data_IF_601060794586
#
_entry.id   IF_601060794586
#
_cell.length_a   1.000
_cell.length_b   1.000
_cell.length_c   1.000
_cell.angle_alpha   90.00
_cell.angle_beta   90.00
_cell.angle_gamma   90.00
#
_symmetry.space_group_name_H-M   'P 1'
#
loop_
_entity.id
_entity.type
_entity.pdbx_description
1 polymer ?
#
# COMPACT_ATOMS: atom_id res chain seq x y z
N UNK A 1 -43.39 19.74 40.34
CA UNK A 1 -42.15 19.49 41.86
C UNK A 1 -40.84 20.13 40.97
N UNK A 2 -40.54 20.84 41.52
CA UNK A 2 -38.96 20.99 40.08
C UNK A 2 -37.90 21.04 40.96
N UNK A 3 -37.24 20.10 39.83
CA UNK A 3 -36.02 19.36 40.36
C UNK A 3 -34.65 20.61 39.59
N UNK A 4 -34.17 20.59 40.59
CA UNK A 4 -32.99 21.50 40.63
C UNK A 4 -31.65 20.41 40.60
N UNK A 5 -30.93 20.47 39.65
CA UNK A 5 -29.67 19.25 39.75
C UNK A 5 -28.49 20.28 39.69
N UNK A 6 -27.37 20.22 40.69
CA UNK A 6 -26.00 20.81 40.74
C UNK A 6 -25.47 20.60 40.06
N UNK A 7 -23.92 21.26 39.31
CA UNK A 7 -23.49 21.50 38.46
C UNK A 7 -21.91 21.25 39.30
N UNK A 8 -21.18 20.12 39.36
CA UNK A 8 -19.64 19.85 40.10
C UNK A 8 -18.86 20.68 39.07
N UNK A 9 -18.68 21.23 38.94
CA UNK A 9 -16.77 21.62 38.38
C UNK A 9 -16.31 21.27 38.63
N UNK A 10 -15.24 20.29 38.37
CA UNK A 10 -13.87 19.79 38.59
C UNK A 10 -12.98 20.65 37.56
N UNK A 11 -11.95 21.36 38.33
CA UNK A 11 -11.17 21.88 37.62
C UNK A 11 -9.38 20.73 38.28
N UNK A 12 -9.08 20.15 37.00
CA UNK A 12 -7.95 19.47 37.28
C UNK A 12 -7.00 19.95 36.55
N UNK A 13 -6.06 20.67 37.17
CA UNK A 13 -4.45 21.60 36.68
C UNK A 13 -3.43 20.33 36.75
N UNK A 14 -3.33 20.27 35.02
CA UNK A 14 -2.02 19.00 34.93
C UNK A 14 -0.61 19.57 34.96
N UNK A 15 -0.04 20.24 35.70
CA UNK A 15 1.09 20.14 35.69
C UNK A 15 2.22 19.44 35.08
N UNK A 16 2.65 19.85 33.76
CA UNK A 16 3.67 18.81 32.82
C UNK A 16 5.11 19.69 33.63
N UNK A 17 6.20 19.14 33.74
CA UNK A 17 7.38 19.07 34.20
C UNK A 17 8.54 18.35 32.99
N UNK A 18 9.08 19.36 32.57
CA UNK A 18 9.56 19.16 31.16
C UNK A 18 10.67 19.16 31.49
N UNK A 19 11.27 17.59 31.63
CA UNK A 19 12.86 17.29 31.63
C UNK A 19 13.57 16.98 30.47
N UNK A 20 14.16 18.37 29.85
CA UNK A 20 15.17 17.73 28.86
C UNK A 20 16.42 17.52 29.31
N UNK A 21 16.49 16.19 28.78
CA UNK A 21 18.09 15.24 28.75
C UNK A 21 19.11 16.24 27.66
N UNK A 22 20.03 16.79 27.74
CA UNK A 22 21.28 17.02 26.61
C UNK A 22 21.78 15.77 26.57
N UNK A 23 22.05 15.89 25.51
CA UNK A 23 23.24 14.53 25.34
C UNK A 23 23.98 15.17 24.24
N UNK A 24 25.61 15.46 24.95
CA UNK A 24 26.67 15.82 24.65
C UNK A 24 27.70 14.64 23.73
N UNK A 25 27.74 14.75 22.76
CA UNK A 25 28.39 13.69 22.09
C UNK A 25 29.64 14.29 21.16
N UNK A 26 30.90 14.37 22.14
CA UNK A 26 32.15 14.54 21.82
C UNK A 26 32.66 13.97 20.45
N UNK A 27 32.74 14.84 19.74
CA UNK A 27 33.28 14.40 17.79
C UNK A 27 34.98 14.35 18.67
N UNK A 28 35.52 12.66 18.20
CA UNK A 28 37.12 12.64 18.47
C UNK A 28 37.17 12.92 16.98
N UNK A 29 38.41 13.68 16.99
CA UNK A 29 39.17 13.80 15.59
C UNK A 29 40.30 12.56 16.01
N UNK A 30 40.47 11.82 14.96
CA UNK A 30 41.64 11.26 14.85
C UNK A 30 42.62 11.55 13.74
N UNK A 31 43.57 11.69 13.72
CA UNK A 31 44.79 11.68 13.19
C UNK A 31 45.53 11.05 12.13
N UNK A 32 45.26 12.15 10.71
CA UNK A 32 46.13 11.52 9.55
C UNK A 32 47.63 10.67 9.72
N UNK A 33 47.83 9.58 9.73
CA UNK A 33 48.96 8.82 9.27
C UNK A 33 49.14 7.98 7.59
N UNK A 34 49.82 9.18 7.11
CA UNK A 34 50.26 8.57 5.93
C UNK A 34 52.05 7.92 6.53
N UNK A 35 51.06 6.47 5.71
CA UNK A 35 52.07 5.46 6.03
C UNK A 35 52.31 4.62 4.19
N UNK A 36 52.99 5.13 3.44
CA UNK A 36 53.19 5.06 1.76
C UNK A 36 54.47 3.90 2.36
N UNK A 37 53.99 2.37 1.94
CA UNK A 37 55.13 1.75 1.63
C UNK A 37 54.56 0.36 0.70
N UNK A 38 54.54 0.02 -0.68
CA UNK A 38 54.80 -1.32 -1.29
C UNK A 38 53.70 -2.27 -0.91
N UNK A 39 52.89 -2.79 -1.87
CA UNK A 39 53.13 -3.73 -2.81
C UNK A 39 51.65 -4.00 -3.38
N UNK A 40 51.65 -3.88 -4.94
CA UNK A 40 50.80 -4.36 -5.88
C UNK A 40 49.77 -5.46 -5.39
N UNK A 41 49.43 -6.07 -4.50
CA UNK A 41 48.74 -7.28 -4.65
C UNK A 41 47.33 -6.66 -5.31
N UNK A 42 46.84 -6.74 -6.51
CA UNK A 42 45.42 -6.76 -6.63
C UNK A 42 44.47 -7.65 -5.86
N UNK A 43 44.19 -7.02 -4.50
CA UNK A 43 43.23 -7.77 -4.34
C UNK A 43 41.72 -7.30 -4.69
N UNK A 44 41.27 -8.69 -5.73
CA UNK A 44 39.93 -8.39 -6.44
C UNK A 44 38.84 -8.37 -4.89
N UNK A 45 38.60 -6.71 -5.26
CA UNK A 45 37.65 -6.50 -3.66
C UNK A 45 36.59 -7.11 -3.94
N UNK A 46 35.88 -8.20 -3.13
CA UNK A 46 34.76 -8.55 -3.48
C UNK A 46 33.94 -7.44 -2.89
N UNK A 47 33.33 -7.40 -3.90
CA UNK A 47 31.94 -6.29 -3.45
C UNK A 47 30.96 -7.18 -2.63
N UNK A 48 30.92 -7.05 -1.65
CA UNK A 48 30.33 -7.22 -0.36
C UNK A 48 28.24 -6.38 -0.67
N UNK A 49 27.98 -6.76 -1.85
CA UNK A 49 26.30 -6.71 -1.55
C UNK A 49 25.99 -6.63 -0.63
N UNK A 50 25.28 -5.52 -0.28
CA UNK A 50 24.48 -5.44 1.22
C UNK A 50 23.72 -6.32 1.05
N UNK A 51 23.09 -7.16 2.02
CA UNK A 51 22.14 -8.50 2.32
C UNK A 51 20.90 -7.50 1.49
N UNK A 52 20.58 -6.30 1.63
CA UNK A 52 19.03 -5.31 1.41
C UNK A 52 19.42 -5.26 -0.69
N UNK A 53 20.49 -5.58 -1.04
CA UNK A 53 20.82 -5.17 -2.33
C UNK A 53 20.62 -6.59 -3.09
N UNK A 54 20.99 -7.90 -2.10
CA UNK A 54 19.96 -9.01 -2.87
C UNK A 54 19.15 -9.28 -2.58
N UNK A 55 18.20 -8.84 -1.84
CA UNK A 55 16.45 -8.85 -1.36
C UNK A 55 16.26 -8.45 -2.84
N UNK A 56 15.58 -9.40 -3.48
CA UNK A 56 14.83 -8.38 -4.94
C UNK A 56 13.27 -10.00 -5.38
N UNK A 57 12.52 -9.83 -5.98
CA UNK A 57 11.99 -10.67 -6.38
C UNK A 57 12.05 -10.63 -8.32
N UNK A 58 11.83 -11.55 -8.79
CA UNK A 58 11.82 -11.29 -10.20
C UNK A 58 11.12 -10.49 -11.21
N UNK A 59 10.04 -10.01 -10.30
CA UNK A 59 9.05 -8.72 -10.99
C UNK A 59 8.47 -7.89 -9.85
N UNK A 60 8.06 -6.97 -10.14
CA UNK A 60 6.86 -5.86 -9.43
C UNK A 60 5.70 -5.83 -9.50
N UNK A 61 5.42 -7.09 -11.22
CA UNK A 61 3.92 -6.98 -10.66
C UNK A 61 3.71 -8.72 -10.78
N UNK A 62 2.89 -9.68 -10.31
CA UNK A 62 2.35 -10.50 -10.55
C UNK A 62 1.29 -11.06 -11.41
N UNK A 63 0.77 -11.16 -12.06
CA UNK A 63 -0.33 -11.49 -12.72
C UNK A 63 -0.89 -13.09 -12.04
N UNK A 64 -2.40 -13.42 -12.23
CA UNK A 64 -2.55 -14.86 -11.76
C UNK A 64 -2.64 -15.60 -13.09
N UNK A 65 -2.32 -16.94 -12.65
CA UNK A 65 -2.16 -17.85 -13.62
C UNK A 65 -3.00 -19.06 -13.78
N UNK A 66 -3.63 -19.21 -14.53
CA UNK A 66 -4.58 -20.90 -14.75
C UNK A 66 -3.21 -21.85 -14.89
N UNK A 67 -3.04 -22.09 -13.59
CA UNK A 67 -2.18 -23.34 -13.40
C UNK A 67 -3.09 -24.90 -12.91
N UNK A 68 -2.98 -25.97 -13.86
CA UNK A 68 -3.82 -26.90 -13.36
C UNK A 68 -3.77 -27.54 -11.92
N UNK A 69 -4.48 -27.38 -11.22
CA UNK A 69 -4.06 -28.00 -9.37
C UNK A 69 -3.03 -27.43 -9.24
N UNK A 70 -2.70 -26.03 -9.34
CA UNK A 70 -1.20 -25.51 -8.49
C UNK A 70 -1.22 -24.67 -8.67
N UNK A 71 -0.46 -23.88 -7.29
CA UNK A 71 -0.60 -22.73 -6.86
C UNK A 71 0.65 -21.73 -7.12
N UNK A 72 0.34 -20.41 -8.07
CA UNK A 72 1.68 -20.00 -8.62
C UNK A 72 2.34 -19.76 -7.43
N UNK A 73 3.46 -19.76 -7.04
CA UNK A 73 4.52 -19.58 -6.41
C UNK A 73 5.83 -18.46 -6.37
N UNK A 74 6.28 -17.63 -6.42
CA UNK A 74 7.03 -16.63 -6.41
C UNK A 74 7.94 -16.69 -5.52
N UNK A 75 9.39 -16.82 -5.79
CA UNK A 75 10.33 -16.83 -4.80
C UNK A 75 11.81 -15.71 -5.03
N UNK A 76 12.59 -15.14 -4.25
CA UNK A 76 13.28 -13.96 -4.13
C UNK A 76 14.29 -14.75 -5.34
N UNK A 77 14.87 -13.56 -5.61
CA UNK A 77 16.00 -14.20 -6.81
C UNK A 77 17.12 -14.63 -6.41
N UNK A 78 17.73 -14.30 -5.13
CA UNK A 78 18.49 -15.24 -3.77
C UNK A 78 17.70 -15.78 -2.77
N UNK A 79 18.42 -16.97 -2.65
CA UNK A 79 17.79 -17.41 -1.27
C UNK A 79 18.40 -16.60 -0.01
N UNK A 80 18.08 -15.97 0.64
CA UNK A 80 18.24 -15.08 2.11
C UNK A 80 17.96 -16.36 3.21
N UNK A 81 18.43 -16.26 4.18
CA UNK A 81 18.33 -16.18 5.61
C UNK A 81 17.95 -15.07 6.47
N UNK A 82 16.63 -15.63 7.38
CA UNK A 82 16.20 -14.22 7.96
C UNK A 82 14.63 -14.01 7.82
N UNK A 83 14.32 -13.51 8.41
CA UNK A 83 12.54 -13.21 8.44
C UNK A 83 12.04 -12.32 7.39
N UNK A 84 10.60 -12.66 6.70
CA UNK A 84 9.90 -12.40 5.62
C UNK A 84 8.94 -11.67 6.23
N UNK A 85 7.96 -10.63 5.46
CA UNK A 85 6.90 -10.27 6.14
C UNK A 85 6.18 -10.03 4.89
N UNK A 86 4.99 -8.91 4.74
CA UNK A 86 4.53 -8.46 3.66
C UNK A 86 3.19 -7.50 4.49
N UNK A 87 3.01 -6.21 3.97
CA UNK A 87 2.11 -5.17 4.33
C UNK A 87 1.44 -4.42 3.11
N UNK A 88 0.39 -4.42 3.25
CA UNK A 88 -0.96 -4.78 4.16
C UNK A 88 -1.14 -6.39 4.16
N UNK A 89 -1.67 -6.76 5.23
CA UNK A 89 -2.40 -8.17 5.14
C UNK A 89 -2.73 -8.57 3.72
N UNK A 90 -3.17 -10.27 3.19
CA UNK A 90 -3.58 -10.90 2.74
C UNK A 90 -2.46 -11.16 1.26
N UNK A 91 -1.24 -10.78 1.22
CA UNK A 91 -0.21 -11.43 0.65
C UNK A 91 -0.04 -12.94 1.37
N UNK A 92 0.30 -13.87 1.06
CA UNK A 92 0.78 -15.45 1.01
C UNK A 92 1.88 -15.34 1.63
N UNK A 93 2.37 -14.66 1.60
CA UNK A 93 3.91 -14.99 2.10
C UNK A 93 4.57 -15.77 2.95
N UNK A 94 5.21 -16.69 2.85
CA UNK A 94 5.81 -17.35 3.75
C UNK A 94 7.30 -16.90 4.04
N UNK A 95 6.97 -16.94 5.97
CA UNK A 95 8.02 -15.95 6.83
C UNK A 95 9.27 -15.99 6.89
N UNK A 96 9.84 -18.01 6.52
CA UNK A 96 10.93 -18.49 6.57
C UNK A 96 12.15 -18.43 5.33
N UNK A 97 11.54 -18.02 3.93
CA UNK A 97 12.12 -18.25 2.76
C UNK A 97 11.84 -16.99 1.98
N UNK A 98 10.37 -16.36 1.76
CA UNK A 98 10.08 -15.29 1.47
C UNK A 98 9.54 -15.75 0.13
N UNK A 99 8.78 -17.13 0.07
CA UNK A 99 7.97 -17.44 -0.88
C UNK A 99 6.57 -16.89 -1.06
N UNK A 100 6.26 -16.15 -2.20
CA UNK A 100 4.89 -15.36 -1.84
C UNK A 100 3.65 -16.61 -2.95
N UNK A 101 2.73 -17.01 -2.39
CA UNK A 101 1.63 -18.11 -3.15
C UNK A 101 0.90 -16.41 -3.50
N UNK A 102 0.70 -16.33 -5.28
CA UNK A 102 0.33 -15.40 -5.70
C UNK A 102 -1.57 -15.82 -5.74
N UNK A 103 -1.93 -17.43 -6.08
CA UNK A 103 -3.10 -17.78 -6.29
C UNK A 103 -3.59 -17.59 -4.82
N UNK A 104 -3.14 -17.89 -3.83
CA UNK A 104 -3.69 -17.71 -2.30
C UNK A 104 -4.15 -16.14 -1.74
N UNK A 105 -2.94 -15.30 -2.51
CA UNK A 105 -2.87 -13.63 -2.15
C UNK A 105 -4.32 -12.48 -2.48
N UNK A 106 -4.43 -12.14 -1.90
CA UNK A 106 -5.66 -10.63 -2.26
C UNK A 106 -4.65 -9.91 -4.05
N UNK A 107 -5.64 -9.66 -4.66
CA UNK A 107 -5.90 -9.17 -5.77
C UNK A 107 -6.02 -8.06 -6.26
N UNK A 108 -5.54 -7.06 -6.84
CA UNK A 108 -5.06 -5.23 -6.87
C UNK A 108 -5.33 -5.05 -6.11
N UNK A 109 -3.85 -5.02 -5.48
CA UNK A 109 -2.99 -4.62 -3.87
C UNK A 109 -1.94 -4.55 -4.34
N UNK A 110 -0.94 -3.11 -4.18
CA UNK A 110 0.44 -3.50 -3.62
C UNK A 110 0.58 -3.52 -2.58
N UNK A 111 1.44 -3.90 -2.11
CA UNK A 111 2.54 -4.86 -0.87
C UNK A 111 3.59 -4.11 -1.24
N UNK A 112 4.40 -3.25 0.71
CA UNK A 112 5.48 -3.45 1.28
C UNK A 112 5.90 -5.08 1.19
N UNK A 113 6.64 -5.71 0.93
CA UNK A 113 7.28 -6.77 1.22
C UNK A 113 8.58 -6.59 2.15
N UNK A 114 8.74 -6.63 3.37
CA UNK A 114 10.00 -6.59 4.32
C UNK A 114 10.87 -7.86 4.45
N UNK A 115 12.17 -7.64 4.18
CA UNK A 115 13.19 -9.16 4.87
C UNK A 115 13.65 -7.94 6.24
N UNK A 116 14.44 -9.09 7.32
CA UNK A 116 15.44 -8.46 8.10
C UNK A 116 16.28 -10.12 8.58
N UNK A 117 17.56 -10.04 7.95
CA UNK A 117 18.78 -10.52 7.65
C UNK A 117 18.73 -11.36 9.34
N UNK A 118 19.03 -12.76 8.84
CA UNK A 118 19.39 -13.22 10.27
C UNK A 118 20.65 -12.16 11.29
N UNK A 119 20.82 -12.21 12.26
CA UNK A 119 21.44 -11.97 13.37
C UNK A 119 21.65 -10.09 13.35
N UNK A 120 20.77 -9.90 12.19
CA UNK A 120 20.41 -8.19 12.19
C UNK A 120 19.45 -7.65 12.58
N UNK A 121 19.25 -6.19 12.49
CA UNK A 121 18.12 -5.11 12.69
C UNK A 121 17.56 -4.90 11.38
N UNK A 122 18.27 -4.88 10.73
CA UNK A 122 18.43 -3.80 9.57
C UNK A 122 17.20 -4.35 8.65
N UNK A 123 16.01 -4.04 8.15
CA UNK A 123 15.03 -3.93 7.41
C UNK A 123 14.95 -3.51 6.04
N UNK A 124 14.89 -4.32 4.93
CA UNK A 124 15.27 -4.31 3.69
C UNK A 124 13.97 -4.46 3.09
N UNK A 125 13.20 -3.88 2.28
CA UNK A 125 12.06 -3.13 1.93
C UNK A 125 11.94 -3.08 0.40
N UNK A 126 10.78 -3.81 -0.28
CA UNK A 126 10.50 -3.60 -1.73
C UNK A 126 8.80 -3.84 -2.17
N UNK A 127 8.49 -3.37 -2.90
CA UNK A 127 7.02 -3.32 -3.43
C UNK A 127 7.04 -4.28 -4.62
N UNK A 128 5.89 -4.63 -4.38
CA UNK A 128 5.16 -5.92 -5.02
C UNK A 128 3.26 -5.65 -5.60
N UNK A 129 2.72 -6.18 -6.67
CA UNK A 129 1.77 -5.41 -6.66
C UNK A 129 1.46 -7.10 -7.62
N UNK A 130 0.08 -7.51 -6.37
CA UNK A 130 -0.79 -8.80 -7.33
C UNK A 130 -1.46 -8.30 -8.26
N UNK A 131 -1.64 -8.52 -9.61
CA UNK A 131 -2.68 -7.95 -10.58
C UNK A 131 -3.83 -8.70 -10.52
N UNK A 132 -4.95 -7.26 -10.13
CA UNK A 132 -6.31 -7.38 -10.50
C UNK A 132 -7.10 -6.29 -10.49
N UNK A 133 -8.42 -6.05 -9.88
CA UNK A 133 -8.71 -4.64 -9.51
C UNK A 133 -9.63 -4.97 -7.90
N UNK A 134 -9.43 -3.74 -7.23
CA UNK A 134 -9.86 -3.33 -6.15
C UNK A 134 -11.14 -2.48 -6.26
N UNK A 135 -11.83 -1.98 -5.23
CA UNK A 135 -12.22 -0.64 -4.73
C UNK A 135 -11.65 -0.53 -3.72
N UNK A 136 -12.33 1.34 -3.84
CA UNK A 136 -11.22 2.09 -2.54
C UNK A 136 -13.17 2.12 -1.51
N UNK A 137 -11.91 1.84 -0.43
CA UNK A 137 -12.87 2.12 0.86
C UNK A 137 -13.55 3.17 0.90
N UNK A 138 -14.77 3.36 0.82
CA UNK A 138 -15.26 5.16 0.62
C UNK A 138 -16.97 4.89 1.07
N UNK A 139 -17.50 6.39 1.41
CA UNK A 139 -18.25 6.52 1.58
C UNK A 139 -19.36 7.61 0.55
N UNK A 140 -20.38 7.14 0.04
CA UNK A 140 -20.99 7.39 -1.06
C UNK A 140 -22.32 8.11 -0.61
N UNK A 141 -22.88 9.40 -0.88
CA UNK A 141 -24.01 9.87 -0.46
C UNK A 141 -24.62 9.74 -2.46
N UNK A 142 -25.98 8.88 -2.34
CA UNK A 142 -27.05 8.43 -3.44
C UNK A 142 -27.53 9.88 -3.74
N UNK A 143 -27.70 11.07 -2.72
CA UNK A 143 -28.62 12.24 -3.49
C UNK A 143 -27.64 13.02 -4.84
N UNK A 144 -26.44 12.11 -4.86
CA UNK A 144 -25.50 13.41 -5.98
C UNK A 144 -25.29 12.85 -7.00
N UNK A 145 -26.17 11.91 -7.65
CA UNK A 145 -26.30 11.04 -8.97
C UNK A 145 -25.39 10.38 -9.43
N UNK A 146 -24.13 10.33 -8.41
CA UNK A 146 -23.21 9.90 -9.00
C UNK A 146 -22.85 8.41 -8.15
N UNK A 147 -23.33 7.83 -7.59
CA UNK A 147 -23.57 7.07 -6.45
C UNK A 147 -22.76 5.81 -7.35
N UNK A 148 -21.34 5.79 -8.25
CA UNK A 148 -21.19 4.46 -8.79
C UNK A 148 -19.78 4.24 -7.76
N UNK A 149 -19.26 2.79 -7.74
CA UNK A 149 -17.54 2.53 -7.33
C UNK A 149 -17.62 1.62 -8.68
N UNK A 150 -16.14 2.16 -9.05
CA UNK A 150 -15.19 2.12 -9.63
C UNK A 150 -14.12 1.29 -9.35
N UNK A 151 -13.64 0.33 -10.40
CA UNK A 151 -12.82 -0.81 -9.84
C UNK A 151 -11.41 0.05 -10.27
N UNK A 152 -10.85 -0.08 -8.97
CA UNK A 152 -9.34 0.30 -9.21
C UNK A 152 -8.09 -0.91 -10.05
N UNK A 153 -7.22 -0.68 -11.08
CA UNK A 153 -6.80 -1.72 -11.24
C UNK A 153 -5.02 -1.66 -10.87
N UNK A 154 -4.67 -2.61 -10.00
CA UNK A 154 -3.20 -2.89 -9.87
C UNK A 154 -3.03 -1.63 -9.28
N UNK A 155 -3.57 -1.53 -7.89
CA UNK A 155 -3.34 -0.53 -6.86
C UNK A 155 -3.29 0.96 -7.34
N UNK A 156 -3.50 1.26 -8.82
CA UNK A 156 -3.06 2.49 -9.11
C UNK A 156 -4.72 3.13 -9.52
N UNK A 157 -5.26 4.37 -9.34
CA UNK A 157 -6.35 4.83 -9.08
C UNK A 157 -6.40 5.99 -10.56
N UNK A 158 -5.59 5.79 -10.63
CA UNK A 158 -5.17 6.76 -12.22
C UNK A 158 -4.73 6.23 -13.88
N UNK A 159 -4.57 4.95 -13.32
CA UNK A 159 -4.83 3.68 -14.56
C UNK A 159 -6.08 3.05 -14.46
N UNK A 160 -6.36 3.50 -15.91
CA UNK A 160 -7.81 2.32 -16.40
C UNK A 160 -7.43 0.70 -16.07
N UNK A 161 -8.74 0.02 -16.22
CA UNK A 161 -8.41 -1.26 -16.03
C UNK A 161 -8.49 -1.45 -17.88
N UNK A 162 -6.94 -1.86 -17.59
CA UNK A 162 -6.91 -2.61 -18.63
C UNK A 162 -7.45 -3.94 -19.33
N UNK A 163 -8.45 -3.42 -19.76
CA UNK A 163 -9.10 -4.06 -20.86
C UNK A 163 -8.99 -4.48 -22.18
N UNK A 164 -7.99 -3.96 -22.52
CA UNK A 164 -7.81 -4.20 -24.04
C UNK A 164 -7.66 -5.24 -24.83
N UNK A 165 -7.61 -6.70 -24.25
CA UNK A 165 -7.89 -8.62 -24.28
C UNK A 165 -9.44 -8.79 -23.79
N UNK A 166 -10.02 -7.52 -23.38
CA UNK A 166 -11.62 -7.57 -23.03
C UNK A 166 -11.42 -8.53 -21.31
N UNK A 167 -12.27 -7.66 -20.83
CA UNK A 167 -12.67 -8.00 -19.33
C UNK A 167 -13.97 -8.58 -18.98
N UNK A 168 -14.52 -9.12 -18.22
CA UNK A 168 -15.52 -10.00 -18.01
C UNK A 168 -15.64 -10.03 -16.14
N UNK A 169 -16.99 -9.41 -15.80
CA UNK A 169 -17.06 -9.01 -14.48
C UNK A 169 -18.26 -10.15 -14.30
N UNK A 170 -18.95 -10.39 -12.92
CA UNK A 170 -19.65 -10.94 -12.54
C UNK A 170 -19.95 -12.75 -13.50
N UNK A 171 -18.52 -13.73 -13.52
CA UNK A 171 -18.80 -14.27 -14.32
C UNK A 171 -19.13 -15.90 -14.01
N UNK A 172 -18.85 -15.77 -12.45
CA UNK A 172 -19.21 -16.94 -11.73
C UNK A 172 -20.39 -17.78 -12.05
N UNK A 173 -20.95 -18.77 -11.34
CA UNK A 173 -22.18 -19.50 -11.51
C UNK A 173 -23.13 -18.68 -11.27
N UNK A 174 -24.13 -18.89 -12.16
CA UNK A 174 -25.31 -17.79 -11.95
C UNK A 174 -25.80 -17.50 -10.91
N UNK A 175 -26.13 -18.40 -9.88
CA UNK A 175 -27.11 -18.31 -8.78
C UNK A 175 -25.89 -17.74 -7.59
N UNK A 176 -24.33 -17.80 -7.69
CA UNK A 176 -23.87 -16.68 -6.96
C UNK A 176 -23.34 -15.97 -7.14
N UNK A 177 -23.42 -15.56 -9.05
CA UNK A 177 -23.05 -13.60 -9.18
C UNK A 177 -23.50 -13.09 -7.79
N UNK A 178 -22.92 -11.68 -8.08
CA UNK A 178 -23.45 -10.26 -7.02
C UNK A 178 -24.76 -10.43 -7.93
N UNK A 179 -24.84 -10.01 -9.35
CA UNK A 179 -25.95 -9.46 -9.56
C UNK A 179 -27.06 -10.01 -9.78
N UNK A 180 -27.27 -11.80 -9.08
CA UNK A 180 -28.32 -12.37 -8.83
C UNK A 180 -28.69 -11.85 -7.29
N UNK A 181 -27.52 -11.45 -6.73
CA UNK A 181 -27.35 -10.86 -5.34
C UNK A 181 -28.18 -9.18 -4.83
N UNK A 182 -28.38 -8.79 -6.42
CA UNK A 182 -28.87 -7.21 -6.49
C UNK A 182 -28.17 -6.66 -6.65
N UNK A 183 -26.75 -6.97 -6.79
CA UNK A 183 -25.62 -5.65 -6.83
C UNK A 183 -25.73 -5.53 -8.89
N UNK A 184 -26.23 -4.58 -9.16
CA UNK A 184 -25.89 -3.74 -10.59
C UNK A 184 -24.57 -3.32 -10.84
N UNK A 185 -24.08 -4.57 -11.57
CA UNK A 185 -22.78 -4.06 -11.87
C UNK A 185 -22.64 -3.82 -13.64
N UNK A 186 -21.64 -3.21 -14.55
CA UNK A 186 -21.74 -3.24 -15.67
C UNK A 186 -20.42 -3.95 -15.86
N UNK A 187 -20.82 -5.26 -16.38
CA UNK A 187 -20.24 -6.59 -16.83
C UNK A 187 -19.01 -6.50 -17.78
N UNK A 188 -18.79 -5.45 -18.36
CA UNK A 188 -17.70 -5.19 -18.76
C UNK A 188 -16.72 -3.86 -18.25
N UNK A 189 -17.07 -3.00 -17.37
CA UNK A 189 -16.36 -2.41 -16.53
C UNK A 189 -15.65 -2.50 -15.45
N UNK A 190 -16.65 -3.43 -14.70
CA UNK A 190 -16.86 -3.40 -13.63
C UNK A 190 -17.32 -2.53 -12.61
N UNK A 191 -17.82 -1.39 -12.90
CA UNK A 191 -18.33 -0.24 -12.31
C UNK A 191 -19.76 -0.66 -11.85
N UNK A 192 -20.30 -0.47 -10.31
CA UNK A 192 -21.08 -1.15 -9.92
C UNK A 192 -21.93 0.91 -9.87
N UNK A 193 -23.47 -0.11 -10.21
CA UNK A 193 -24.49 0.72 -9.92
C UNK A 193 -24.50 0.94 -7.96
N UNK A 194 -24.65 1.70 -7.35
CA UNK A 194 -24.71 1.59 -5.82
C UNK A 194 -26.30 2.13 -5.35
N UNK A 195 -26.75 2.97 -5.99
CA UNK A 195 -28.11 3.78 -6.21
C UNK A 195 -28.90 2.12 -6.51
N UNK A 196 -29.24 1.76 -7.77
CA UNK A 196 -29.72 0.37 -8.24
C UNK A 196 -29.67 -0.49 -7.70
N UNK A 197 -28.25 -0.58 -7.09
CA UNK A 197 -28.34 -2.21 -6.43
C UNK A 197 -28.86 -1.97 -5.23
N UNK A 198 -29.23 -1.11 -4.23
CA UNK A 198 -30.05 -0.70 -3.24
C UNK A 198 -31.73 -0.75 -3.21
N UNK A 199 -31.98 -0.28 -4.42
CA UNK A 199 -33.10 -0.27 -5.17
C UNK A 199 -33.67 -2.10 -5.34
N UNK A 200 -32.38 -2.27 -6.49
CA UNK A 200 -32.41 -3.93 -6.46
C UNK A 200 -33.24 -5.38 -5.27
N UNK A 201 -32.51 -4.49 -4.58
CA UNK A 201 -32.07 -4.97 -2.36
C UNK A 201 -31.55 -5.84 -2.38
N UNK A 202 -30.52 -5.57 -2.85
CA UNK A 202 -28.58 -6.19 -2.74
C UNK A 202 -28.40 -6.03 -0.83
N UNK A 203 -28.96 -5.75 -0.15
CA UNK A 203 -29.44 -5.31 1.16
C UNK A 203 -30.71 -5.32 1.80
N UNK A 204 -31.65 -5.70 0.60
CA UNK A 204 -33.23 -6.19 1.45
C UNK A 204 -34.27 -4.88 1.31
N UNK A 205 -35.39 -5.35 1.35
CA UNK A 205 -36.52 -3.72 1.51
C UNK A 205 -35.91 -3.12 2.56
N UNK A 206 -35.93 -1.70 2.57
CA UNK A 206 -35.59 -0.74 3.67
C UNK A 206 -34.70 -1.53 4.34
N UNK A 207 -32.93 -1.18 4.19
CA UNK A 207 -31.82 -1.50 5.32
C UNK A 207 -32.13 -0.76 6.19
N UNK A 208 -32.10 -0.79 7.53
CA UNK A 208 -31.27 -0.14 8.71
C UNK A 208 -30.06 0.19 9.28
N UNK A 209 -29.96 1.18 9.65
CA UNK A 209 -29.09 1.93 9.61
C UNK A 209 -27.53 0.78 10.16
N UNK A 210 -26.62 0.63 9.64
CA UNK A 210 -25.38 -0.32 9.65
C UNK A 210 -26.00 -1.46 9.28
N UNK A 211 -27.18 -1.79 8.12
CA UNK A 211 -27.16 -2.99 7.69
C UNK A 211 -25.84 -3.56 6.57
N UNK A 212 -25.50 -4.32 6.46
CA UNK A 212 -24.50 -5.02 5.66
C UNK A 212 -24.68 -6.19 5.40
N UNK A 213 -23.94 -6.42 3.99
CA UNK A 213 -23.76 -7.65 3.43
C UNK A 213 -22.23 -8.04 2.71
N UNK A 214 -21.54 -8.86 3.12
CA UNK A 214 -20.53 -9.74 2.18
C UNK A 214 -20.61 -9.52 0.85
N UNK A 215 -19.69 -9.66 -0.24
CA UNK A 215 -20.52 -9.79 -1.80
C UNK A 215 -18.84 -10.62 -2.09
N UNK A 216 -18.99 -11.75 -3.21
CA UNK A 216 -17.69 -12.19 -3.84
C UNK A 216 -17.99 -11.91 -5.35
N UNK A 217 -17.31 -10.92 -5.55
CA UNK A 217 -17.09 -10.65 -7.42
C UNK A 217 -16.05 -11.26 -7.97
N UNK A 218 -16.57 -12.76 -8.68
CA UNK A 218 -15.82 -13.06 -9.61
C UNK A 218 -15.64 -12.42 -11.11
N UNK A 219 -13.90 -12.44 -11.44
CA UNK A 219 -14.10 -11.49 -12.81
C UNK A 219 -12.83 -12.29 -13.65
N UNK A 220 -12.80 -11.92 -14.59
CA UNK A 220 -11.27 -12.37 -15.90
C UNK A 220 -11.08 -11.13 -16.04
N UNK A 221 -9.89 -10.64 -16.05
CA UNK A 221 -8.96 -9.58 -16.81
C UNK A 221 -8.57 -9.68 -18.02
N UNK A 222 -8.40 -9.22 -19.41
CA UNK A 222 -7.44 -9.13 -20.42
C UNK A 222 -6.54 -8.89 -20.22
N UNK A 223 -5.71 -9.06 -19.45
CA UNK A 223 -4.47 -8.33 -19.11
C UNK A 223 -3.31 -9.52 -19.30
N UNK A 224 -2.09 -9.40 -18.84
CA UNK A 224 -1.35 -10.61 -18.77
C UNK A 224 -1.36 -11.91 -17.65
N UNK A 225 -2.97 -11.56 -17.05
CA UNK A 225 -3.11 -12.96 -16.13
C UNK A 225 -3.72 -14.01 -17.39
N UNK A 226 -4.16 -13.74 -18.58
CA UNK A 226 -4.55 -14.56 -19.91
C UNK A 226 -5.89 -14.69 -19.44
N UNK A 227 -7.12 -13.96 -18.86
CA UNK A 227 -8.22 -14.00 -18.50
C UNK A 227 -7.77 -15.64 -17.38
N UNK A 228 -7.73 -15.53 -16.42
CA UNK A 228 -6.94 -16.50 -15.20
C UNK A 228 -8.39 -16.13 -14.48
N UNK A 229 -9.30 -17.50 -13.52
CA UNK A 229 -10.32 -16.44 -12.94
C UNK A 229 -10.02 -15.63 -11.49
N UNK A 230 -10.24 -14.51 -11.20
CA UNK A 230 -9.84 -14.16 -10.21
C UNK A 230 -11.32 -13.52 -9.37
N UNK A 231 -11.22 -14.00 -8.29
CA UNK A 231 -12.35 -12.69 -7.09
C UNK A 231 -12.05 -11.81 -6.71
N UNK A 232 -12.87 -11.13 -5.92
CA UNK A 232 -12.37 -9.86 -5.07
C UNK A 232 -13.99 -10.17 -3.72
N UNK A 233 -13.63 -9.75 -3.27
CA UNK A 233 -14.58 -9.51 -1.74
C UNK A 233 -14.70 -8.09 -1.49
N UNK A 234 -15.84 -7.88 -1.40
CA UNK A 234 -16.32 -6.31 -0.90
C UNK A 234 -17.30 -6.74 0.32
N UNK A 235 -17.57 -5.46 0.56
CA UNK A 235 -18.74 -5.42 1.89
C UNK A 235 -19.55 -3.81 1.56
N UNK A 236 -20.69 -4.19 1.60
CA UNK A 236 -21.76 -2.64 1.42
C UNK A 236 -22.63 -2.72 2.31
N UNK A 237 -22.26 -1.37 2.93
CA UNK A 237 -22.73 -1.13 4.28
C UNK A 237 -23.67 0.13 4.11
N UNK A 238 -25.05 -0.11 4.42
CA UNK A 238 -26.17 0.96 4.12
C UNK A 238 -26.28 1.85 5.61
N UNK A 239 -26.36 3.67 5.48
CA UNK A 239 -26.59 4.35 6.58
C UNK A 239 -27.78 5.16 6.15
N UNK A 240 -28.49 5.59 6.73
CA UNK A 240 -29.54 6.90 6.37
C UNK A 240 -28.62 8.05 5.84
N UNK A 241 -27.92 8.67 6.74
CA UNK A 241 -27.26 9.70 6.88
C UNK A 241 -26.17 9.57 7.19
N UNK A 242 -25.14 10.38 6.39
CA UNK A 242 -23.49 10.16 6.76
C UNK A 242 -23.10 10.04 7.97
N UNK A 243 -23.60 11.26 9.11
CA UNK A 243 -23.51 11.35 10.56
C UNK A 243 -23.71 10.29 11.34
N UNK A 244 -24.81 9.08 10.81
CA UNK A 244 -25.52 8.20 11.84
C UNK A 244 -24.41 6.76 11.39
N UNK A 245 -22.76 7.27 10.53
CA UNK A 245 -21.77 6.11 10.46
C UNK A 245 -21.14 6.67 11.97
N UNK A 246 -20.75 4.94 12.59
CA UNK A 246 -20.09 4.99 13.52
C UNK A 246 -18.51 5.40 13.33
N UNK A 247 -18.11 6.31 14.45
CA UNK A 247 -16.99 7.05 14.45
C UNK A 247 -15.67 5.99 14.39
N UNK A 248 -15.39 4.77 14.62
CA UNK A 248 -14.68 3.62 14.80
C UNK A 248 -14.79 3.17 13.22
N UNK A 249 -15.89 3.24 12.19
CA UNK A 249 -15.56 2.86 11.22
C UNK A 249 -15.53 3.55 10.42
N UNK A 250 -15.42 4.87 10.72
CA UNK A 250 -14.81 5.86 9.80
C UNK A 250 -13.45 6.12 9.88
N UNK A 251 -12.82 5.85 10.87
CA UNK A 251 -11.04 5.65 11.50
C UNK A 251 -10.81 4.79 10.54
N UNK A 252 -11.74 3.45 10.58
CA UNK A 252 -11.03 2.07 9.85
C UNK A 252 -11.22 2.29 8.40
N UNK A 253 -11.83 3.39 7.34
CA UNK A 253 -11.76 3.58 6.66
C UNK A 253 -10.77 4.84 6.04
N UNK A 254 -10.74 5.32 6.61
CA UNK A 254 -8.67 6.08 7.01
C UNK A 254 -7.74 5.68 6.77
N UNK A 255 -7.77 4.36 7.89
CA UNK A 255 -6.71 3.94 7.89
C UNK A 255 -6.76 2.80 6.87
N UNK A 256 -7.20 2.13 6.57
CA UNK A 256 -7.66 1.19 5.41
C UNK A 256 -7.33 2.22 3.74
N UNK A 257 -7.61 3.10 3.54
CA UNK A 257 -7.36 4.45 1.93
C UNK A 257 -5.63 4.40 2.10
N UNK A 258 -4.63 4.62 3.37
CA UNK A 258 -3.44 4.16 3.36
C UNK A 258 -3.09 3.29 2.68
N UNK A 259 -3.40 2.09 2.92
CA UNK A 259 -3.16 0.48 2.38
C UNK A 259 -3.08 -0.07 1.01
N UNK A 260 -4.08 0.91 0.72
CA UNK A 260 -4.27 0.94 -1.07
C UNK A 260 -3.22 1.57 -2.11
N UNK A 261 -2.40 2.50 -1.22
CA UNK A 261 -1.84 3.96 -2.14
C UNK A 261 -0.13 3.62 -1.76
N UNK A 262 0.38 2.22 -1.11
CA UNK A 262 1.17 2.65 -0.92
C UNK A 262 2.50 2.12 -1.44
N UNK A 263 3.28 3.86 -1.66
CA UNK A 263 4.64 4.10 -2.69
C UNK A 263 4.32 5.15 -3.48
N UNK A 264 3.02 5.89 -3.67
CA UNK A 264 2.79 6.93 -4.82
C UNK A 264 3.72 8.29 -4.26
N UNK A 265 5.01 7.79 -3.46
CA UNK A 265 5.51 9.30 -3.27
C UNK A 265 6.34 8.58 -4.62
N UNK A 266 6.02 9.18 -5.25
CA UNK A 266 7.08 9.79 -6.53
C UNK A 266 8.05 10.63 -5.98
N UNK A 267 9.04 10.10 -5.73
CA UNK A 267 10.38 11.33 -5.55
C UNK A 267 10.59 11.16 -7.30
N UNK A 268 9.78 12.30 -7.37
CA UNK A 268 10.62 13.01 -8.74
C UNK A 268 11.71 13.64 -8.16
N UNK A 269 13.26 12.18 -8.52
CA UNK A 269 14.63 12.74 -8.34
C UNK A 269 14.64 13.92 -9.23
N UNK A 270 14.36 15.07 -9.22
CA UNK A 270 14.71 16.50 -9.88
C UNK A 270 15.75 16.55 -10.63
N UNK A 271 16.19 15.87 -11.38
CA UNK A 271 17.18 15.68 -12.27
C UNK A 271 17.29 16.89 -12.90
N UNK A 272 18.31 17.60 -12.11
CA UNK A 272 18.53 19.39 -12.10
C UNK A 272 19.32 18.83 -13.41
N UNK A 273 18.91 18.70 -14.89
CA UNK A 273 20.05 18.74 -16.10
C UNK A 273 19.27 19.91 -16.50
N UNK A 274 20.16 20.85 -16.47
CA UNK A 274 20.37 22.17 -16.43
C UNK A 274 20.36 22.13 -18.40
N UNK A 275 19.97 22.69 -19.04
CA UNK A 275 19.62 22.51 -20.85
C UNK A 275 21.21 23.48 -20.52
N UNK A 276 21.87 22.49 -21.10
CA UNK A 276 23.19 23.01 -22.69
C UNK A 276 22.56 23.15 -23.82
N UNK A 277 22.33 24.12 -24.44
CA UNK A 277 21.57 24.31 -25.90
C UNK A 277 23.12 23.98 -26.50
N UNK A 278 22.91 23.27 -27.52
CA UNK A 278 24.43 22.79 -28.43
C UNK A 278 24.06 23.68 -29.81
N UNK A 279 24.43 24.99 -29.96
CA UNK A 279 24.14 25.65 -31.57
C UNK A 279 25.59 25.82 -31.17
N UNK A 280 26.79 25.81 -32.33
CA UNK A 280 27.69 26.00 -31.95
C UNK A 280 29.08 25.81 -32.91
N UNK A 281 29.40 26.06 -34.28
CA UNK A 281 30.33 25.73 -35.06
C UNK A 281 31.12 26.57 -34.63
N UNK A 282 32.84 26.11 -34.47
CA UNK A 282 33.80 27.14 -34.33
C UNK A 282 34.32 28.06 -33.23
N UNK A 283 35.27 27.79 -33.02
CA UNK A 283 36.40 28.63 -32.60
C UNK A 283 37.08 28.37 -31.03
N UNK A 284 37.96 28.32 -30.94
CA UNK A 284 38.88 27.63 -29.46
C UNK A 284 39.26 29.16 -28.79
N UNK A 285 39.78 28.90 -27.40
CA UNK A 285 40.92 29.40 -26.33
C UNK A 285 40.80 28.52 -25.20
N UNK A 286 42.42 28.85 -24.79
CA UNK A 286 42.51 28.33 -23.32
C UNK A 286 42.79 28.86 -22.19
N UNK A 287 42.16 28.13 -21.44
CA UNK A 287 42.14 29.22 -19.95
C UNK A 287 42.08 27.83 -18.71
N UNK A 288 43.00 28.19 -17.70
CA UNK A 288 43.10 27.19 -17.02
C UNK A 288 42.34 27.47 -15.45
N UNK A 289 41.34 26.78 -14.81
CA UNK A 289 40.65 27.22 -13.67
C UNK A 289 39.96 26.18 -12.93
N UNK A 290 41.14 25.30 -11.66
CA UNK A 290 40.54 24.53 -10.83
C UNK A 290 39.63 24.88 -9.88
N UNK A 291 39.10 24.56 -8.97
CA UNK A 291 37.76 24.46 -8.08
C UNK A 291 37.33 23.34 -7.32
N UNK A 292 37.68 22.35 -6.88
CA UNK A 292 37.42 21.63 -5.88
C UNK A 292 35.84 21.50 -5.34
N UNK A 293 34.89 20.70 -5.84
CA UNK A 293 33.89 21.09 -5.21
C UNK A 293 33.60 19.61 -4.07
N UNK A 294 33.34 20.08 -2.97
CA UNK A 294 33.16 18.91 -1.95
C UNK A 294 31.84 18.15 -1.85
N UNK A 295 31.65 17.02 -2.21
CA UNK A 295 30.82 16.20 -2.12
C UNK A 295 30.17 16.11 -1.03
N UNK A 296 28.87 16.99 -0.45
CA UNK A 296 28.29 16.56 0.90
C UNK A 296 27.16 15.94 0.63
N UNK A 297 27.29 14.16 0.98
CA UNK A 297 26.16 13.25 1.23
C UNK A 297 25.55 13.51 1.88
N UNK A 298 24.53 14.21 2.00
CA UNK A 298 23.21 14.17 2.95
C UNK A 298 22.56 12.93 3.00
N UNK A 299 22.83 12.20 4.12
CA UNK A 299 22.39 10.75 4.74
C UNK A 299 21.04 11.13 5.36
N UNK A 300 19.90 10.93 4.83
CA UNK A 300 18.43 11.03 5.44
C UNK A 300 18.47 10.23 6.34
N UNK A 301 18.29 10.41 7.61
CA UNK A 301 18.12 8.87 9.05
C UNK A 301 16.82 9.46 8.90
N UNK A 302 15.71 8.10 8.88
CA UNK A 302 14.69 8.10 9.23
C UNK A 302 14.04 7.80 10.48
N UNK A 303 14.18 8.99 11.36
CA UNK A 303 13.47 8.48 12.61
C UNK A 303 11.97 8.07 12.42
N UNK A 304 11.73 6.53 12.56
CA UNK A 304 10.70 6.33 12.88
C UNK A 304 10.38 6.74 14.09
N UNK A 305 9.57 8.00 14.22
CA UNK A 305 9.12 8.59 15.95
C UNK A 305 8.58 7.16 16.27
N UNK A 306 9.07 6.27 16.92
CA UNK A 306 8.41 5.35 17.94
C UNK A 306 7.79 6.32 19.03
N UNK A 307 6.40 6.67 18.82
CA UNK A 307 5.61 7.29 19.71
C UNK A 307 5.11 5.84 20.81
N UNK A 308 6.02 6.03 21.82
CA UNK A 308 5.18 5.17 22.94
C UNK A 308 3.48 5.47 23.46
N UNK A 309 2.77 5.53 22.57
CA UNK A 309 1.61 5.79 23.02
C UNK A 309 1.06 4.39 24.37
N UNK A 310 1.83 4.64 25.03
CA UNK A 310 0.90 3.60 26.39
C UNK A 310 -0.65 3.43 25.89
N UNK A 311 -1.39 2.86 25.29
CA UNK A 311 -2.67 2.91 25.33
C UNK A 311 -2.59 1.14 25.02
N UNK A 312 -2.88 0.56 26.28
CA UNK A 312 -3.32 -0.77 26.40
C UNK A 312 -4.74 -0.80 25.24
N UNK A 313 -4.46 -0.61 24.09
CA UNK A 313 -5.59 -1.39 22.95
C UNK A 313 -4.59 -2.73 23.02
N UNK A 314 -5.23 -3.87 22.96
CA UNK A 314 -4.77 -4.85 22.12
C UNK A 314 -4.75 -5.12 21.10
N UNK A 315 -3.72 -4.74 19.97
CA UNK A 315 -3.20 -4.68 18.83
C UNK A 315 -3.83 -5.70 17.82
N UNK A 316 -5.03 -5.63 17.63
CA UNK A 316 -5.96 -6.14 16.56
C UNK A 316 -5.16 -6.01 15.58
N UNK A 317 -4.62 -6.72 15.01
CA UNK A 317 -3.66 -7.31 13.81
C UNK A 317 -4.79 -6.89 12.84
N UNK A 318 -4.40 -6.36 11.77
CA UNK A 318 -5.74 -5.67 10.46
C UNK A 318 -5.71 -6.21 9.59
N UNK A 319 -5.94 -7.79 10.11
CA UNK A 319 -6.16 -8.64 9.08
C UNK A 319 -7.04 -7.56 7.68
N UNK A 320 -6.45 -8.18 6.62
CA UNK A 320 -6.64 -7.85 5.32
C UNK A 320 -8.00 -7.93 5.00
N UNK A 321 -8.92 -6.80 4.80
CA UNK A 321 -10.38 -6.76 5.41
C UNK A 321 -11.08 -6.87 3.63
N UNK A 322 -12.26 -6.78 3.01
CA UNK A 322 -12.78 -6.78 1.96
C UNK A 322 -12.73 -4.95 1.65
N UNK A 323 -12.83 -4.35 0.97
CA UNK A 323 -13.57 -3.31 1.01
C UNK A 323 -14.54 -2.53 0.70
N UNK A 324 -14.36 -1.72 1.52
CA UNK A 324 -15.89 -0.98 2.72
C UNK A 324 -16.45 -0.17 1.53
N UNK A 325 -17.59 -0.62 1.19
CA UNK A 325 -18.26 0.22 0.25
C UNK A 325 -19.62 0.80 1.19
N UNK A 326 -19.67 2.36 1.46
CA UNK A 326 -20.48 2.39 2.50
C UNK A 326 -21.88 3.40 1.57
N UNK A 327 -22.92 3.37 1.64
CA UNK A 327 -23.65 4.15 1.57
C UNK A 327 -24.76 5.06 2.14
N UNK A 328 -24.83 5.56 1.65
CA UNK A 328 -25.78 7.16 2.45
C UNK A 328 -26.65 7.44 1.64
N UNK A 329 -27.78 7.98 2.33
CA UNK A 329 -29.20 8.52 1.04
C UNK A 329 -28.71 10.23 1.42
N UNK A 330 -28.27 10.68 2.03
CA UNK A 330 -28.71 12.02 2.65
C UNK A 330 -26.76 12.38 3.10
#
# INVERSE_FOLDING_TARGET
>A
MKHITPVFLFIVTVALGILACSKEAAYRTNDIQNTTTAANKVQSARVVTSTCAQFAYPDTIFYLTNLPGGNYIVKPVNPLTGTFGAYPDGLKIDKSDGSINITGSETGLKYMVWFVASGTRDTCRKFITVSGINYMDSTYVLANNTATAIPIYNANPLKPTDCSGGCEFDVGPPAERVSAQGIVINRKTGVINLKKSLLNGALGKNPANGTYKDFILEYRLGDKSSKALNHIGFRLYYYKKKSDIPANLENELEDKKGQVFLGDDSGEEEDDRGGGGHGGSGGGHSGPGGGGSDDNRIAFTFTASAASTTAKQGAATAKCRPPYIIVTQQ
#
